data_IF_606602939431
#
_entry.id   IF_606602939431
#
_cell.length_a   1.000
_cell.length_b   1.000
_cell.length_c   1.000
_cell.angle_alpha   90.00
_cell.angle_beta   90.00
_cell.angle_gamma   90.00
#
_symmetry.space_group_name_H-M   'P 1'
#
loop_
_entity.id
_entity.type
_entity.pdbx_description
1 polymer ?
#
# COMPACT_ATOMS: atom_id res chain seq x y z
N UNK A 1 -26.64 5.98 10.62
CA UNK A 1 -25.43 5.93 9.41
C UNK A 1 -24.15 6.76 9.51
N UNK A 2 -22.83 6.74 9.38
CA UNK A 2 -21.68 7.54 9.82
C UNK A 2 -22.26 9.52 8.52
N UNK A 3 -22.92 8.83 7.68
CA UNK A 3 -22.49 9.77 7.42
C UNK A 3 -23.90 11.04 7.60
N UNK A 4 -24.40 10.53 8.34
CA UNK A 4 -25.34 11.64 9.36
C UNK A 4 -24.60 12.09 10.07
N UNK A 5 -23.42 12.16 10.90
CA UNK A 5 -22.59 12.04 11.95
C UNK A 5 -22.21 13.50 11.59
N UNK A 6 -21.63 14.63 12.73
CA UNK A 6 -21.13 15.36 12.19
C UNK A 6 -19.53 14.87 12.22
N UNK A 7 -18.40 15.45 11.29
CA UNK A 7 -16.97 14.27 11.03
C UNK A 7 -16.70 14.45 12.81
N UNK A 8 -16.84 15.47 13.65
CA UNK A 8 -15.67 15.95 14.68
C UNK A 8 -16.09 14.97 15.59
N UNK A 9 -17.46 14.17 15.57
CA UNK A 9 -18.00 13.11 16.67
C UNK A 9 -17.45 11.69 16.58
N UNK A 10 -16.80 11.79 14.61
CA UNK A 10 -16.41 10.29 14.06
C UNK A 10 -15.30 9.45 14.74
N UNK A 11 -15.48 8.45 14.96
CA UNK A 11 -14.19 7.61 15.28
C UNK A 11 -13.12 7.99 14.55
N UNK A 12 -11.98 7.20 14.76
CA UNK A 12 -11.11 7.14 14.18
C UNK A 12 -11.20 6.76 12.72
N UNK A 13 -11.58 5.28 13.04
CA UNK A 13 -11.96 3.97 12.17
C UNK A 13 -13.23 4.89 10.96
N UNK A 14 -14.25 5.43 11.19
CA UNK A 14 -15.42 5.91 10.84
C UNK A 14 -14.83 7.31 10.05
N UNK A 15 -14.24 8.07 10.24
CA UNK A 15 -13.18 9.26 9.80
C UNK A 15 -12.61 8.69 8.46
N UNK A 16 -11.71 7.77 8.24
CA UNK A 16 -11.01 7.18 7.94
C UNK A 16 -12.01 6.21 6.61
N UNK A 17 -13.25 5.84 7.08
CA UNK A 17 -14.19 5.17 6.07
C UNK A 17 -14.96 6.29 5.58
N UNK A 18 -15.20 7.56 5.87
CA UNK A 18 -15.55 8.77 5.10
C UNK A 18 -14.87 9.38 4.22
N UNK A 19 -13.31 9.02 4.52
CA UNK A 19 -12.57 9.95 3.68
C UNK A 19 -12.20 9.05 2.52
N UNK A 20 -12.30 7.56 2.53
CA UNK A 20 -12.10 6.64 1.29
C UNK A 20 -13.25 6.91 0.67
N UNK A 21 -14.57 7.05 1.00
CA UNK A 21 -15.32 7.15 0.07
C UNK A 21 -15.60 8.23 -0.37
N UNK A 22 -15.34 9.45 0.05
CA UNK A 22 -15.34 10.81 -0.47
C UNK A 22 -14.32 10.70 -1.47
N UNK A 23 -12.95 10.19 -1.47
CA UNK A 23 -11.94 10.15 -2.43
C UNK A 23 -12.37 9.37 -3.59
N UNK A 24 -13.14 8.13 -3.68
CA UNK A 24 -13.70 7.27 -4.52
C UNK A 24 -14.79 7.97 -5.30
N UNK A 25 -15.44 8.28 -4.68
CA UNK A 25 -16.76 9.05 -5.05
C UNK A 25 -16.13 10.21 -6.24
N UNK A 26 -15.77 11.25 -5.77
CA UNK A 26 -15.24 12.22 -6.26
C UNK A 26 -15.05 11.79 -7.65
N UNK A 27 -14.47 10.89 -7.94
CA UNK A 27 -13.77 9.91 -9.45
C UNK A 27 -12.74 11.04 -9.60
N UNK A 28 -12.48 11.57 -11.07
CA UNK A 28 -11.23 11.71 -11.54
C UNK A 28 -10.31 10.65 -11.82
N UNK A 29 -9.11 10.63 -12.05
CA UNK A 29 -8.68 9.31 -13.16
C UNK A 29 -6.81 9.05 -12.46
N UNK A 30 -7.08 9.56 -11.18
CA UNK A 30 -5.98 9.36 -10.58
C UNK A 30 -6.35 9.88 -9.15
N UNK A 31 -5.52 8.98 -7.91
CA UNK A 31 -6.13 8.83 -6.71
C UNK A 31 -4.86 8.31 -5.99
N UNK A 32 -4.42 9.31 -4.73
CA UNK A 32 -3.75 9.07 -4.22
C UNK A 32 -4.24 8.57 -2.45
N UNK A 33 -3.66 7.44 -1.78
CA UNK A 33 -4.08 6.80 -1.13
C UNK A 33 -2.64 6.50 -0.06
N UNK A 34 -2.65 7.39 1.03
CA UNK A 34 -1.66 6.99 2.56
C UNK A 34 -2.22 6.06 3.18
N UNK A 35 -1.69 4.72 3.56
CA UNK A 35 -1.99 3.44 4.14
C UNK A 35 -3.67 3.74 4.53
N UNK A 36 -4.41 3.39 3.74
CA UNK A 36 -5.81 3.73 3.67
C UNK A 36 -6.27 2.28 4.45
N UNK A 37 -5.34 1.39 4.84
CA UNK A 37 -6.12 -0.08 5.20
C UNK A 37 -5.83 0.02 7.44
N UNK A 38 -5.29 1.49 7.28
CA UNK A 38 -5.47 1.56 8.81
C UNK A 38 -6.86 1.84 9.21
N UNK A 39 -7.23 0.86 10.51
CA UNK A 39 -8.01 1.24 11.17
C UNK A 39 -9.55 0.40 10.48
N UNK A 40 -9.45 -0.35 9.77
CA UNK A 40 -10.52 -0.62 8.90
C UNK A 40 -10.89 -2.18 9.02
N UNK A 41 -11.73 -2.43 9.41
CA UNK A 41 -12.24 -3.71 9.62
C UNK A 41 -11.98 -4.77 8.36
N UNK A 42 -12.34 -6.46 8.68
CA UNK A 42 -12.25 -7.09 7.15
C UNK A 42 -13.94 -6.80 6.42
N UNK A 43 -14.42 -6.06 6.79
CA UNK A 43 -15.94 -5.40 6.07
C UNK A 43 -15.53 -4.45 5.05
N UNK A 44 -15.02 -3.61 5.67
CA UNK A 44 -14.68 -2.22 5.34
C UNK A 44 -13.26 -2.35 4.26
N UNK A 45 -12.27 -3.26 4.55
CA UNK A 45 -11.30 -3.43 4.06
C UNK A 45 -11.39 -4.55 2.53
N UNK A 46 -12.84 -5.50 2.41
CA UNK A 46 -13.07 -5.75 1.70
C UNK A 46 -13.44 -5.00 -0.03
N UNK A 47 -14.54 -3.89 0.97
CA UNK A 47 -14.92 -3.14 0.06
C UNK A 47 -14.18 -1.88 -0.85
N UNK A 48 -13.07 -2.07 -0.24
CA UNK A 48 -11.87 -0.48 -0.34
C UNK A 48 -11.38 -1.73 -1.68
N UNK A 49 -10.90 -2.88 -1.22
CA UNK A 49 -10.14 -3.58 -2.61
C UNK A 49 -11.15 -4.00 -3.51
N UNK A 50 -12.80 -4.26 -3.81
CA UNK A 50 -13.47 -4.22 -4.93
C UNK A 50 -13.60 -2.78 -5.25
N UNK A 51 -13.66 -1.50 -4.58
CA UNK A 51 -13.90 -0.11 -5.13
C UNK A 51 -12.04 0.14 -5.96
N UNK A 52 -11.17 -0.70 -5.30
CA UNK A 52 -10.05 -0.45 -6.18
C UNK A 52 -9.95 -0.95 -7.45
N UNK A 53 -10.47 -2.30 -7.76
CA UNK A 53 -10.51 -2.89 -8.39
C UNK A 53 -11.52 -2.29 -9.45
N UNK A 54 -12.39 -1.83 -9.34
CA UNK A 54 -13.43 -1.65 -10.42
C UNK A 54 -13.09 -0.01 -10.61
N UNK A 55 -11.92 1.17 -9.93
CA UNK A 55 -11.77 2.47 -9.85
C UNK A 55 -11.28 1.96 -11.75
N UNK A 56 -12.06 3.45 -12.45
CA UNK A 56 -11.69 3.34 -13.77
C UNK A 56 -10.42 4.11 -14.28
N UNK A 57 -9.76 4.96 -13.12
CA UNK A 57 -8.33 5.55 -13.18
C UNK A 57 -7.33 4.57 -12.48
N UNK A 58 -6.22 5.28 -12.23
CA UNK A 58 -5.35 5.17 -11.51
C UNK A 58 -5.12 5.11 -10.11
N UNK A 59 -4.51 4.15 -9.45
CA UNK A 59 -4.56 4.23 -7.89
C UNK A 59 -3.02 4.28 -7.33
N UNK A 60 -2.48 5.15 -6.78
CA UNK A 60 -1.52 4.94 -6.30
C UNK A 60 -1.26 4.77 -5.04
N UNK A 61 -0.76 3.48 -3.86
CA UNK A 61 -1.26 3.47 -2.68
C UNK A 61 0.21 3.27 -2.18
N UNK A 62 0.10 3.86 -0.67
CA UNK A 62 1.49 4.03 0.23
C UNK A 62 0.33 2.70 1.20
N UNK A 63 1.50 1.83 1.30
CA UNK A 63 1.07 1.16 2.46
C UNK A 63 2.49 -0.43 2.78
N UNK A 64 1.98 -0.62 4.14
CA UNK A 64 2.74 -1.75 4.36
C UNK A 64 2.33 -3.12 4.52
N UNK A 65 1.26 -3.12 4.55
CA UNK A 65 0.56 -4.47 4.51
C UNK A 65 0.33 -4.93 3.25
N UNK A 66 1.23 -6.42 3.20
CA UNK A 66 1.71 -7.25 2.08
C UNK A 66 0.88 -7.83 1.65
N UNK A 67 -0.61 -8.12 2.76
CA UNK A 67 -1.83 -8.92 2.08
C UNK A 67 -2.64 -7.74 1.11
N UNK A 68 -3.12 -6.61 1.22
CA UNK A 68 -3.45 -6.06 0.70
C UNK A 68 -2.76 -5.38 -1.04
N UNK A 69 -1.31 -5.23 -0.29
CA UNK A 69 -0.75 -4.99 -2.15
C UNK A 69 -0.58 -6.08 -2.64
N UNK A 70 -0.25 -7.57 -2.13
CA UNK A 70 -0.59 -8.55 -3.03
C UNK A 70 -2.17 -8.72 -3.93
N UNK A 71 -3.19 -8.28 -3.21
CA UNK A 71 -4.57 -8.79 -4.05
C UNK A 71 -4.59 -7.09 -4.35
N UNK A 72 -3.92 -6.31 -4.36
CA UNK A 72 -4.66 -5.13 -5.27
C UNK A 72 -3.97 -4.35 -6.10
N UNK A 73 -2.49 -4.74 -6.27
CA UNK A 73 -1.91 -3.66 -7.15
C UNK A 73 -1.07 -4.98 -8.28
N UNK A 74 -1.00 -4.12 -9.18
CA UNK A 74 -0.70 -4.54 -10.60
C UNK A 74 0.89 -4.12 -10.77
N UNK A 75 1.63 -3.47 -9.92
CA UNK A 75 2.36 -2.71 -10.08
C UNK A 75 3.49 -2.50 -8.52
N UNK A 76 4.16 -2.45 -8.39
CA UNK A 76 5.13 -2.03 -7.36
C UNK A 76 6.19 -1.18 -7.50
N UNK A 77 6.17 0.04 -6.55
CA UNK A 77 7.17 1.28 -6.80
C UNK A 77 7.76 0.67 -5.21
N UNK A 78 9.03 0.23 -5.10
CA UNK A 78 9.81 0.00 -3.77
C UNK A 78 11.11 0.73 -4.10
N UNK A 79 11.08 1.03 -2.53
CA UNK A 79 12.68 1.91 -2.21
C UNK A 79 13.22 0.28 -1.72
N UNK A 80 14.90 0.17 -2.41
CA UNK A 80 15.53 -1.14 -2.12
C UNK A 80 16.47 -0.26 -2.10
N UNK A 81 17.45 -0.60 -0.72
CA UNK A 81 18.77 -0.43 -0.11
C UNK A 81 18.41 0.03 1.23
N UNK A 82 19.58 1.04 1.82
CA UNK A 82 19.26 1.63 3.19
C UNK A 82 18.52 3.23 2.64
N UNK A 83 18.48 4.33 3.84
CA UNK A 83 17.91 5.21 3.66
C UNK A 83 18.57 6.14 2.89
N UNK A 84 20.22 6.49 2.51
CA UNK A 84 20.98 7.32 2.13
C UNK A 84 21.19 6.36 0.58
N UNK A 85 21.53 5.38 0.50
CA UNK A 85 22.33 4.56 -0.98
C UNK A 85 20.80 4.12 -1.16
N UNK A 86 19.91 3.88 -1.05
CA UNK A 86 19.09 3.35 -1.94
C UNK A 86 18.62 3.62 -3.08
N UNK A 87 17.73 2.72 -3.83
CA UNK A 87 16.66 3.55 -4.56
C UNK A 87 15.72 2.72 -4.97
N UNK A 88 14.89 3.81 -6.42
CA UNK A 88 13.30 3.19 -6.23
C UNK A 88 13.66 1.92 -7.73
N UNK A 89 12.78 1.29 -7.06
CA UNK A 89 12.33 0.19 -8.33
C UNK A 89 11.58 -0.46 -8.68
N UNK A 90 10.74 -0.36 -9.76
CA UNK A 90 9.81 -0.46 -10.56
C UNK A 90 9.82 -2.04 -11.12
N UNK A 91 8.37 -2.46 -10.37
CA UNK A 91 8.02 -3.70 -10.76
C UNK A 91 6.39 -4.44 -11.24
N UNK A 92 6.59 -5.03 -12.44
CA UNK A 92 4.98 -4.93 -12.79
C UNK A 92 4.72 -6.21 -12.59
N UNK A 93 3.51 -6.46 -11.83
CA UNK A 93 3.20 -7.58 -10.90
C UNK A 93 2.66 -7.32 -9.34
N UNK A 94 1.96 -8.11 -8.68
CA UNK A 94 1.58 -7.99 -7.37
C UNK A 94 2.95 -8.20 -6.26
N UNK A 95 2.42 -7.80 -5.17
CA UNK A 95 4.12 -8.02 -4.16
C UNK A 95 4.74 -9.28 -3.66
N UNK A 96 3.59 -11.16 -4.24
CA UNK A 96 4.62 -11.67 -4.10
C UNK A 96 5.60 -12.12 -5.22
N UNK A 97 4.80 -11.84 -6.25
CA UNK A 97 5.78 -11.46 -7.37
C UNK A 97 7.39 -10.44 -7.34
N UNK A 98 6.84 -9.81 -6.93
CA UNK A 98 8.05 -8.33 -6.71
C UNK A 98 8.67 -9.39 -5.43
N UNK A 99 8.25 -9.59 -4.56
CA UNK A 99 9.32 -10.40 -3.30
C UNK A 99 10.17 -11.39 -4.07
N UNK A 100 9.66 -12.12 -5.33
CA UNK A 100 10.52 -13.42 -5.46
C UNK A 100 11.13 -12.80 -6.47
N UNK A 101 11.14 -11.73 -7.52
CA UNK A 101 12.11 -10.80 -8.14
C UNK A 101 13.07 -10.35 -7.24
N UNK A 102 12.91 -9.86 -6.09
CA UNK A 102 14.03 -9.50 -5.46
C UNK A 102 14.94 -10.52 -4.39
N UNK A 103 14.40 -11.74 -4.16
CA UNK A 103 14.94 -12.71 -3.93
C UNK A 103 16.31 -12.79 -5.04
N UNK A 104 15.39 -12.98 -5.97
CA UNK A 104 16.38 -13.69 -7.28
C UNK A 104 17.66 -12.50 -7.22
N UNK A 105 17.63 -11.04 -8.04
CA UNK A 105 18.21 -10.11 -8.23
C UNK A 105 19.39 -9.96 -6.76
N UNK A 106 18.57 -10.05 -5.74
CA UNK A 106 19.49 -9.87 -4.56
C UNK A 106 20.03 -10.95 -4.16
N UNK A 107 19.88 -11.77 -4.09
CA UNK A 107 20.27 -13.08 -3.31
C UNK A 107 21.14 -13.16 -2.99
N UNK A 108 22.21 -13.36 -3.80
CA UNK A 108 23.75 -13.58 -3.46
C UNK A 108 24.55 -12.15 -2.78
N UNK A 109 23.93 -11.27 -3.31
CA UNK A 109 23.89 -9.81 -2.29
C UNK A 109 23.53 -9.53 -0.19
N UNK A 110 22.49 -10.54 -0.72
CA UNK A 110 21.52 -10.65 0.76
C UNK A 110 22.09 -11.00 1.47
N UNK A 111 22.80 -12.31 1.08
CA UNK A 111 23.93 -13.34 1.94
C UNK A 111 25.28 -12.85 2.41
N UNK A 112 25.31 -11.57 1.86
CA UNK A 112 26.71 -10.95 2.25
C UNK A 112 26.91 -10.49 4.05
N UNK A 113 27.31 -10.36 4.32
CA UNK A 113 27.48 -9.96 6.31
C UNK A 113 27.00 -9.01 6.08
N UNK A 114 27.97 -7.69 5.55
CA UNK A 114 27.74 -6.35 5.21
C UNK A 114 25.80 -5.72 5.01
N UNK A 115 25.26 -6.83 4.63
CA UNK A 115 23.25 -6.75 4.11
C UNK A 115 22.84 -6.82 5.32
N UNK A 116 23.33 -8.00 5.98
CA UNK A 116 22.55 -8.21 7.16
C UNK A 116 22.51 -7.62 8.51
N UNK A 117 23.67 -6.03 8.28
CA UNK A 117 23.99 -4.99 9.20
C UNK A 117 22.65 -4.22 8.85
N UNK A 118 23.01 -3.62 7.38
CA UNK A 118 21.84 -2.62 6.77
C UNK A 118 20.54 -3.23 6.89
N UNK A 119 20.21 -4.16 7.13
CA UNK A 119 18.42 -4.73 7.08
C UNK A 119 18.09 -4.40 8.76
N UNK A 120 19.27 -4.39 9.75
CA UNK A 120 18.76 -3.81 10.93
C UNK A 120 18.30 -2.31 10.66
N UNK A 121 19.16 -1.88 10.00
CA UNK A 121 18.72 -0.33 10.04
C UNK A 121 17.34 0.34 9.74
N UNK A 122 17.03 -0.54 8.31
CA UNK A 122 16.26 -0.31 7.58
C UNK A 122 14.38 -0.53 7.89
N UNK A 123 14.78 -0.71 9.15
CA UNK A 123 13.42 -1.38 10.37
C UNK A 123 13.17 -0.47 11.38
#
# INVERSE_FOLDING_TARGET
PDQQKPSKVLSGGERNRLNLALTLKQGGNLILLDEPTNDLDVETLGSLENALQNFPGCAVVISHDRWFLDRTCTHILAWEGNIEEGKWFWFEGNFGDYEANKVDRLGEEAAKPSRVTHRKLTR
#
